data_IF_789661733795
#
_entry.id   IF_789661733795
#
_cell.length_a   1.000
_cell.length_b   1.000
_cell.length_c   1.000
_cell.angle_alpha   90.00
_cell.angle_beta   90.00
_cell.angle_gamma   90.00
#
_symmetry.space_group_name_H-M   'P 1'
#
loop_
_entity.id
_entity.type
_entity.pdbx_description
1 polymer ?
#
# COMPACT_ATOMS: atom_id res chain seq x y z
N UNK A 1 42.22 36.94 -12.71
CA UNK A 1 41.20 37.73 -12.52
C UNK A 1 39.85 37.29 -13.10
N UNK A 2 40.06 37.56 -14.53
CA UNK A 2 39.30 37.38 -15.28
C UNK A 2 38.09 36.21 -15.67
N UNK A 3 38.52 34.83 -14.85
CA UNK A 3 37.94 33.79 -15.32
C UNK A 3 36.76 33.31 -14.54
N UNK A 4 36.50 34.12 -13.46
CA UNK A 4 35.75 33.98 -12.32
C UNK A 4 34.57 34.41 -12.73
N UNK A 5 34.60 35.84 -13.50
CA UNK A 5 33.28 36.29 -13.59
C UNK A 5 32.12 35.69 -14.65
N UNK A 6 32.89 35.53 -15.65
CA UNK A 6 31.89 35.04 -16.90
C UNK A 6 31.38 33.95 -16.10
N UNK A 7 31.50 32.64 -15.35
CA UNK A 7 30.81 31.71 -14.65
C UNK A 7 29.53 31.72 -13.48
N UNK A 8 29.66 33.29 -12.80
CA UNK A 8 28.35 33.41 -12.43
C UNK A 8 27.60 34.19 -13.72
N UNK A 9 27.76 34.90 -14.37
CA UNK A 9 27.13 35.51 -15.46
C UNK A 9 26.19 34.47 -16.33
N UNK A 10 26.92 32.90 -16.19
CA UNK A 10 26.40 31.84 -17.16
C UNK A 10 25.60 31.13 -16.01
N UNK A 11 25.62 31.33 -15.06
CA UNK A 11 24.67 30.75 -14.01
C UNK A 11 23.52 31.68 -13.76
N UNK A 12 23.46 32.60 -14.24
CA UNK A 12 22.17 34.06 -14.18
C UNK A 12 21.21 33.70 -14.87
N UNK A 13 21.45 33.22 -16.36
CA UNK A 13 20.82 33.40 -17.55
C UNK A 13 19.92 31.62 -18.18
N UNK A 14 19.03 31.31 -17.45
CA UNK A 14 18.59 30.07 -17.57
C UNK A 14 17.04 30.53 -16.79
N UNK A 15 16.66 31.55 -16.86
CA UNK A 15 15.27 31.55 -16.56
C UNK A 15 14.62 32.62 -17.92
N UNK A 16 15.09 31.51 -19.09
CA UNK A 16 13.92 31.54 -20.60
C UNK A 16 13.22 30.66 -20.04
N UNK A 17 11.52 31.57 -19.83
CA UNK A 17 10.42 31.32 -20.20
C UNK A 17 10.25 30.30 -21.44
N UNK A 18 10.09 29.27 -21.02
CA UNK A 18 9.82 27.92 -21.89
C UNK A 18 8.21 28.19 -22.33
N UNK A 19 8.05 28.23 -23.85
CA UNK A 19 6.41 28.78 -24.39
C UNK A 19 5.21 28.31 -23.34
N UNK A 20 5.52 26.68 -22.84
CA UNK A 20 4.90 26.01 -22.13
C UNK A 20 4.86 26.37 -20.88
N UNK A 21 6.01 27.09 -19.72
CA UNK A 21 5.34 27.46 -18.54
C UNK A 21 4.68 28.80 -19.02
N UNK A 22 5.11 29.72 -19.82
CA UNK A 22 3.68 30.77 -19.89
C UNK A 22 2.67 30.20 -20.04
N UNK A 23 2.19 29.08 -20.60
CA UNK A 23 0.93 28.65 -20.61
C UNK A 23 0.39 27.66 -19.70
N UNK A 24 0.75 27.41 -19.24
CA UNK A 24 0.60 26.69 -17.82
C UNK A 24 0.27 28.09 -16.71
N UNK A 25 1.39 28.90 -16.30
CA UNK A 25 0.84 29.82 -16.11
C UNK A 25 -1.01 30.39 -15.77
N UNK A 26 -1.11 30.21 -17.63
CA UNK A 26 -2.26 31.07 -17.91
C UNK A 26 -3.32 30.51 -17.50
N UNK A 27 -3.39 28.84 -17.48
CA UNK A 27 -3.98 27.65 -17.15
C UNK A 27 -4.16 28.06 -15.53
N UNK A 28 -3.06 28.01 -14.84
CA UNK A 28 -3.63 28.29 -13.48
C UNK A 28 -3.63 29.62 -12.99
N UNK A 29 -3.85 30.71 -13.66
CA UNK A 29 -4.57 31.75 -13.63
C UNK A 29 -5.84 32.20 -13.87
N UNK A 30 -6.38 31.29 -14.86
CA UNK A 30 -8.45 31.13 -14.83
C UNK A 30 -8.86 30.99 -14.04
N UNK A 31 -10.08 31.24 -13.90
CA UNK A 31 -11.20 30.35 -13.01
C UNK A 31 -11.70 29.24 -13.32
N UNK A 32 -11.90 28.62 -12.77
CA UNK A 32 -12.61 27.40 -12.75
C UNK A 32 -14.12 27.34 -14.20
N UNK A 33 -14.02 28.57 -14.26
CA UNK A 33 -15.09 28.52 -15.05
C UNK A 33 -14.89 28.89 -16.34
N UNK A 34 -13.37 29.47 -17.02
CA UNK A 34 -12.86 29.94 -17.70
C UNK A 34 -12.67 29.08 -18.17
N UNK A 35 -11.90 28.03 -17.63
CA UNK A 35 -11.31 26.78 -17.84
C UNK A 35 -12.23 25.90 -18.42
N UNK A 36 -13.25 25.74 -17.44
CA UNK A 36 -14.27 24.73 -18.56
C UNK A 36 -14.78 25.05 -20.18
N UNK A 37 -15.08 26.15 -19.89
CA UNK A 37 -15.46 27.04 -21.23
C UNK A 37 -14.20 26.67 -22.50
N UNK A 38 -12.68 26.74 -22.01
CA UNK A 38 -11.72 26.48 -22.96
C UNK A 38 -12.04 24.65 -22.96
N UNK A 39 -12.10 24.33 -22.07
CA UNK A 39 -11.98 22.26 -22.26
C UNK A 39 -13.35 22.28 -23.39
N UNK A 40 -14.46 22.63 -23.43
CA UNK A 40 -15.41 22.72 -24.36
C UNK A 40 -15.13 23.07 -25.97
N UNK A 41 -14.86 23.93 -25.80
CA UNK A 41 -13.91 24.98 -27.40
C UNK A 41 -12.88 23.92 -27.70
N UNK A 42 -12.42 22.77 -26.90
CA UNK A 42 -11.00 22.11 -27.22
C UNK A 42 -12.11 20.18 -27.98
N UNK A 43 -12.93 20.05 -27.14
CA UNK A 43 -13.90 19.27 -27.49
C UNK A 43 -14.68 19.37 -28.96
N UNK A 44 -15.08 20.69 -28.91
CA UNK A 44 -15.99 21.04 -30.47
C UNK A 44 -14.45 20.82 -31.39
N UNK A 45 -12.97 21.39 -31.21
CA UNK A 45 -12.07 21.30 -32.57
C UNK A 45 -11.67 19.91 -31.98
N UNK A 46 -11.68 18.83 -31.49
CA UNK A 46 -11.37 17.52 -31.50
C UNK A 46 -12.17 16.67 -31.47
N UNK A 47 -13.27 16.02 -32.40
CA UNK A 47 -14.45 15.43 -32.31
C UNK A 47 -14.07 13.99 -31.87
N UNK A 48 -12.59 14.13 -31.54
CA UNK A 48 -12.21 12.58 -30.73
C UNK A 48 -12.10 12.80 -29.60
N UNK A 49 -12.28 13.73 -28.86
CA UNK A 49 -12.15 13.84 -27.35
C UNK A 49 -13.79 14.35 -27.06
N UNK A 50 -13.73 13.38 -25.73
CA UNK A 50 -14.83 12.87 -25.51
C UNK A 50 -14.87 13.42 -23.70
N UNK A 51 -15.84 14.03 -23.01
CA UNK A 51 -15.69 14.39 -21.75
C UNK A 51 -16.07 13.26 -21.22
N UNK A 52 -15.67 12.26 -20.31
CA UNK A 52 -15.80 10.92 -19.75
C UNK A 52 -15.89 11.73 -17.87
N UNK A 53 -17.59 11.81 -17.86
CA UNK A 53 -17.88 12.03 -16.17
C UNK A 53 -18.14 10.78 -15.55
N UNK A 54 -17.79 10.34 -14.90
CA UNK A 54 -17.75 8.95 -13.82
C UNK A 54 -18.61 9.49 -12.91
N UNK A 55 -19.67 9.11 -12.90
CA UNK A 55 -20.59 9.06 -11.52
C UNK A 55 -19.82 7.52 -10.48
N UNK A 56 -20.43 7.99 -9.42
CA UNK A 56 -20.09 7.46 -8.31
C UNK A 56 -20.09 6.15 -8.38
N UNK A 57 -21.12 5.55 -9.08
CA UNK A 57 -21.35 4.04 -9.25
C UNK A 57 -20.41 3.30 -10.01
N UNK A 58 -19.56 3.65 -10.82
CA UNK A 58 -18.84 2.67 -11.41
C UNK A 58 -19.09 1.73 -12.12
N UNK A 59 -20.36 1.85 -12.93
CA UNK A 59 -20.62 1.17 -14.21
C UNK A 59 -20.78 2.03 -14.92
N UNK A 60 -19.61 1.16 -15.83
CA UNK A 60 -19.84 1.66 -17.92
C UNK A 60 -20.60 1.21 -18.37
N UNK A 61 -21.85 1.19 -19.13
CA UNK A 61 -22.72 0.50 -20.20
C UNK A 61 -21.95 1.12 -21.18
N UNK A 62 -21.27 0.64 -21.61
CA UNK A 62 -21.00 0.64 -22.87
C UNK A 62 -21.56 -0.72 -23.49
N UNK A 63 -22.87 -0.66 -24.59
CA UNK A 63 -23.17 -1.88 -25.62
C UNK A 63 -22.35 -1.46 -26.56
N UNK A 64 -21.01 -2.46 -26.64
CA UNK A 64 -21.16 -3.02 -28.28
C UNK A 64 -20.20 -4.53 -27.87
N UNK A 65 -20.43 -5.66 -28.96
CA UNK A 65 -19.94 -7.13 -29.06
C UNK A 65 -18.53 -6.98 -29.96
N UNK A 66 -17.72 -7.97 -29.40
CA UNK A 66 -16.46 -8.02 -30.16
C UNK A 66 -15.32 -8.63 -29.35
N UNK A 67 -14.97 -9.74 -29.24
CA UNK A 67 -13.86 -10.05 -28.17
C UNK A 67 -12.75 -10.13 -29.33
N UNK A 68 -11.96 -9.45 -28.54
CA UNK A 68 -10.37 -9.96 -28.76
C UNK A 68 -8.93 -9.19 -27.51
N UNK A 69 -8.64 -10.39 -26.54
CA UNK A 69 -7.84 -9.77 -25.46
C UNK A 69 -6.17 -9.44 -25.81
N UNK A 70 -6.17 -7.93 -25.90
CA UNK A 70 -4.59 -7.82 -25.71
C UNK A 70 -4.60 -6.97 -24.55
N UNK A 71 -3.71 -6.99 -23.22
CA UNK A 71 -3.38 -6.53 -22.22
C UNK A 71 -3.05 -4.83 -23.06
N UNK A 72 -3.85 -3.96 -22.09
CA UNK A 72 -3.53 -2.31 -21.81
C UNK A 72 -3.48 -2.27 -20.90
N UNK A 73 -2.69 -2.92 -19.56
CA UNK A 73 -2.07 -1.45 -18.21
C UNK A 73 -1.51 -0.96 -18.86
N UNK A 74 -1.50 -0.22 -19.75
CA UNK A 74 -0.73 1.27 -19.83
C UNK A 74 -1.31 2.30 -19.28
N UNK A 75 -0.50 2.58 -17.84
CA UNK A 75 0.58 4.03 -17.67
C UNK A 75 -0.73 5.31 -17.88
N UNK A 76 -1.58 5.10 -16.90
CA UNK A 76 -1.82 6.30 -16.29
C UNK A 76 -2.79 6.37 -14.71
N UNK A 77 -1.91 5.93 -14.25
CA UNK A 77 -1.92 5.89 -12.56
C UNK A 77 -1.18 6.78 -11.86
N UNK A 78 -0.75 8.40 -12.24
CA UNK A 78 0.14 8.46 -11.40
C UNK A 78 -0.86 9.12 -9.98
N UNK A 79 -1.60 9.55 -9.62
CA UNK A 79 -2.42 9.84 -9.15
C UNK A 79 -4.28 9.76 -8.94
N UNK A 80 -4.33 8.21 -8.86
CA UNK A 80 -5.71 7.67 -8.22
C UNK A 80 -5.04 7.42 -6.71
N UNK A 81 -5.64 7.44 -5.75
CA UNK A 81 -5.63 6.85 -4.69
C UNK A 81 -5.77 5.10 -4.90
N UNK A 82 -5.31 4.47 -5.49
CA UNK A 82 -5.07 3.15 -5.58
C UNK A 82 -5.19 2.56 -4.72
N UNK A 83 -6.28 1.78 -4.86
CA UNK A 83 -6.97 1.13 -3.60
C UNK A 83 -5.35 0.46 -3.06
N UNK A 84 -4.97 0.57 -1.81
CA UNK A 84 -4.04 -0.30 -1.55
C UNK A 84 -4.20 -2.02 -1.79
N UNK A 85 -5.39 -2.55 -1.56
CA UNK A 85 -5.21 -4.15 -1.79
C UNK A 85 -5.01 -4.45 -3.12
N UNK A 86 -5.12 -3.55 -4.35
CA UNK A 86 -4.66 -3.76 -5.73
C UNK A 86 -3.25 -4.15 -6.15
N UNK A 87 -2.36 -3.34 -4.77
CA UNK A 87 -1.00 -4.24 -4.85
C UNK A 87 -0.47 -5.27 -4.27
N UNK A 88 -1.36 -6.16 -3.51
CA UNK A 88 -1.33 -6.87 -2.70
C UNK A 88 -2.06 -8.33 -3.68
N UNK A 89 -2.71 -8.12 -4.33
CA UNK A 89 -3.35 -8.73 -5.18
C UNK A 89 -2.26 -8.77 -6.77
N UNK A 90 -1.62 -8.00 -7.00
CA UNK A 90 -0.77 -7.83 -7.96
C UNK A 90 0.80 -8.78 -7.13
N UNK A 91 0.90 -8.35 -6.70
CA UNK A 91 1.89 -9.28 -5.50
C UNK A 91 1.30 -10.89 -5.39
N UNK A 92 0.31 -11.49 -5.28
CA UNK A 92 -0.09 -12.91 -5.07
C UNK A 92 -0.39 -13.19 -6.45
N UNK A 93 -0.26 -12.71 -7.55
CA UNK A 93 -0.16 -12.88 -8.97
C UNK A 93 1.10 -13.10 -9.56
N UNK A 94 2.17 -12.62 -9.23
CA UNK A 94 3.16 -12.77 -9.26
C UNK A 94 4.00 -13.81 -8.85
N UNK A 95 3.42 -14.30 -7.47
CA UNK A 95 4.00 -15.52 -6.78
C UNK A 95 3.62 -16.73 -7.60
N UNK A 96 3.04 -16.71 -8.51
CA UNK A 96 2.60 -18.33 -9.10
C UNK A 96 1.99 -19.54 -8.23
N UNK A 97 0.88 -18.96 -7.39
CA UNK A 97 0.25 -19.55 -6.53
C UNK A 97 -1.30 -20.31 -7.13
N UNK A 98 -1.83 -21.11 -7.02
CA UNK A 98 -2.81 -22.35 -7.14
C UNK A 98 -3.90 -21.44 -7.07
N UNK A 99 -5.22 -21.44 -8.37
CA UNK A 99 -5.95 -20.95 -8.38
C UNK A 99 -6.62 -20.49 -7.28
N UNK A 100 -6.83 -21.43 -5.98
CA UNK A 100 -7.45 -21.87 -5.05
C UNK A 100 -7.04 -20.96 -3.49
N UNK A 101 -5.61 -20.89 -4.16
CA UNK A 101 -5.14 -20.20 -3.05
C UNK A 101 -5.05 -18.20 -3.30
N UNK A 102 -5.46 -18.42 -4.48
CA UNK A 102 -5.25 -16.65 -5.05
C UNK A 102 -6.86 -16.61 -4.46
N UNK A 103 -8.13 -17.31 -4.72
CA UNK A 103 -9.50 -17.10 -4.52
C UNK A 103 -9.75 -16.63 -2.90
N UNK A 104 -8.84 -17.38 -1.96
CA UNK A 104 -8.86 -17.10 -0.53
C UNK A 104 -7.96 -16.24 -0.22
N UNK A 105 -6.99 -15.54 -0.93
CA UNK A 105 -5.93 -14.60 -0.34
C UNK A 105 -6.77 -13.23 -1.12
N UNK A 106 -7.61 -13.32 -2.12
CA UNK A 106 -8.51 -12.58 -2.51
C UNK A 106 -9.59 -11.92 -1.42
N UNK A 107 -10.35 -13.24 -1.18
CA UNK A 107 -11.39 -13.09 -0.16
C UNK A 107 -10.38 -12.23 1.65
N UNK A 108 -9.79 -13.08 1.65
CA UNK A 108 -9.16 -12.66 2.97
C UNK A 108 -8.47 -10.76 2.70
N UNK A 109 -8.01 -10.31 1.63
CA UNK A 109 -7.34 -9.37 1.53
C UNK A 109 -8.70 -7.76 1.71
N UNK A 110 -9.70 -8.83 1.16
CA UNK A 110 -11.38 -7.82 1.09
C UNK A 110 -11.51 -7.39 2.41
N UNK A 111 -11.46 -8.72 3.09
CA UNK A 111 -12.34 -8.65 4.88
C UNK A 111 -10.76 -7.11 5.28
N UNK A 112 -9.79 -7.31 4.69
CA UNK A 112 -8.84 -6.41 5.89
C UNK A 112 -9.72 -5.36 5.98
N UNK A 113 -8.92 -4.52 6.87
CA UNK A 113 -9.59 -2.92 7.61
C UNK A 113 -8.60 -2.23 7.15
N UNK A 114 -8.82 -0.82 7.49
CA UNK A 114 -8.22 0.34 6.58
C UNK A 114 -6.21 0.01 6.89
N UNK A 115 -6.02 -0.73 8.21
CA UNK A 115 -4.75 -0.97 8.69
C UNK A 115 -4.14 -1.67 8.08
N UNK A 116 -4.71 -2.71 7.13
CA UNK A 116 -4.70 -4.09 6.60
C UNK A 116 -4.63 -5.11 7.55
N UNK A 117 -5.08 -5.03 8.88
CA UNK A 117 -5.53 -6.07 9.78
C UNK A 117 -6.21 -7.16 9.51
N UNK A 118 -6.27 -8.52 9.39
CA UNK A 118 -6.90 -9.67 9.15
C UNK A 118 -8.21 -9.43 10.73
N UNK A 119 -9.79 -9.12 10.11
CA UNK A 119 -11.22 -9.22 10.89
C UNK A 119 -11.72 -10.10 11.21
N UNK A 120 -11.53 -10.86 10.26
CA UNK A 120 -12.47 -12.30 10.00
C UNK A 120 -11.72 -13.26 10.86
N UNK A 121 -12.51 -14.62 11.60
CA UNK A 121 -12.01 -15.58 12.38
C UNK A 121 -11.79 -16.78 10.95
N UNK A 122 -10.70 -17.34 11.01
CA UNK A 122 -10.55 -18.34 10.15
C UNK A 122 -11.13 -19.52 10.10
N UNK A 123 -12.05 -19.79 10.74
CA UNK A 123 -13.43 -20.84 10.90
C UNK A 123 -14.36 -20.23 10.09
N UNK A 124 -14.92 -18.93 10.08
CA UNK A 124 -15.91 -18.03 9.25
C UNK A 124 -15.59 -18.26 8.33
N UNK A 125 -13.90 -17.30 7.48
CA UNK A 125 -13.81 -17.52 6.83
C UNK A 125 -13.63 -18.84 5.71
N UNK A 126 -13.02 -19.48 6.39
CA UNK A 126 -13.31 -21.24 6.15
C UNK A 126 -14.80 -21.79 5.62
N UNK A 127 -15.70 -21.58 6.06
CA UNK A 127 -17.39 -21.59 5.97
C UNK A 127 -17.80 -20.90 4.96
N UNK A 128 -17.48 -19.57 4.72
CA UNK A 128 -18.19 -18.79 3.56
C UNK A 128 -17.14 -19.31 2.17
N UNK A 129 -16.16 -19.48 2.49
CA UNK A 129 -15.28 -20.19 1.03
C UNK A 129 -15.52 -21.72 0.89
N UNK A 130 -15.83 -22.48 1.64
CA UNK A 130 -16.39 -23.80 1.51
C UNK A 130 -15.24 -24.46 1.43
N UNK A 131 -13.94 -24.13 2.53
CA UNK A 131 -12.30 -24.91 2.15
C UNK A 131 -12.19 -25.34 3.82
N UNK A 132 -11.16 -26.10 3.80
CA UNK A 132 -10.45 -26.65 5.28
C UNK A 132 -10.15 -24.88 6.11
N UNK A 133 -10.12 -25.23 7.12
CA UNK A 133 -9.47 -24.18 8.37
C UNK A 133 -8.10 -24.10 8.23
N UNK A 134 -7.62 -24.92 7.81
CA UNK A 134 -5.73 -25.36 7.82
C UNK A 134 -5.35 -24.70 6.54
N UNK A 135 -5.96 -24.83 5.38
CA UNK A 135 -6.03 -24.38 4.44
C UNK A 135 -6.31 -22.40 4.38
N UNK A 136 -7.30 -22.35 4.77
CA UNK A 136 -7.26 -20.73 5.34
C UNK A 136 -5.79 -20.43 6.47
N UNK A 137 -5.37 -20.41 6.66
CA UNK A 137 -4.16 -20.59 7.93
C UNK A 137 -2.82 -20.34 7.23
N UNK A 138 -2.48 -21.51 6.43
CA UNK A 138 -1.50 -21.40 5.10
C UNK A 138 -1.62 -20.48 4.02
N UNK A 139 -2.61 -19.79 3.66
CA UNK A 139 -2.85 -18.92 2.96
C UNK A 139 -2.80 -17.43 3.74
N UNK A 140 -3.31 -17.18 5.07
CA UNK A 140 -2.79 -15.97 5.76
C UNK A 140 -1.44 -15.87 6.10
N UNK A 141 -0.61 -17.31 5.90
CA UNK A 141 0.68 -16.88 6.58
C UNK A 141 2.03 -16.91 5.32
N UNK A 142 1.15 -17.10 4.18
CA UNK A 142 1.43 -16.66 2.17
C UNK A 142 1.39 -15.26 2.79
N UNK A 143 0.12 -14.52 3.09
CA UNK A 143 0.29 -13.18 2.57
C UNK A 143 0.70 -12.55 3.70
N UNK A 144 1.23 -12.71 5.16
CA UNK A 144 1.75 -12.15 6.37
C UNK A 144 3.12 -11.92 5.53
N UNK A 145 3.73 -13.21 5.03
CA UNK A 145 5.31 -12.81 3.94
C UNK A 145 5.49 -11.58 2.90
N UNK A 146 4.08 -10.93 2.62
CA UNK A 146 3.82 -9.88 1.69
C UNK A 146 4.93 -8.27 2.05
N UNK A 147 4.84 -7.80 1.09
CA UNK A 147 5.15 -6.09 1.51
C UNK A 147 3.78 -5.67 1.84
N UNK A 148 3.77 -4.52 2.25
CA UNK A 148 4.62 -4.31 3.77
C UNK A 148 4.63 -5.73 5.03
N UNK A 149 5.79 -5.50 5.40
CA UNK A 149 5.67 -6.34 6.19
C UNK A 149 4.56 -6.37 7.72
N UNK A 150 4.44 -7.06 8.27
CA UNK A 150 3.12 -7.19 9.23
C UNK A 150 1.10 -6.51 8.86
N UNK A 151 0.98 -6.65 7.20
CA UNK A 151 -0.11 -7.06 6.49
C UNK A 151 -0.70 -8.20 6.55
N UNK A 152 -1.77 -8.19 7.34
CA UNK A 152 -2.47 -9.18 7.42
C UNK A 152 -2.44 -10.24 8.73
N UNK A 153 -1.63 -9.44 9.47
CA UNK A 153 -1.72 -9.41 10.94
C UNK A 153 -2.85 -9.59 11.60
N UNK A 154 -3.37 -10.06 12.45
CA UNK A 154 -4.83 -10.48 13.24
C UNK A 154 -4.46 -8.71 14.46
N UNK A 155 -3.89 -8.81 14.88
CA UNK A 155 -3.11 -7.06 15.99
C UNK A 155 -2.19 -6.70 15.89
N UNK A 156 -1.79 -5.43 16.81
CA UNK A 156 -0.55 -5.22 16.78
C UNK A 156 0.57 -5.99 17.40
N UNK A 157 0.32 -6.65 18.39
CA UNK A 157 1.09 -7.92 18.78
C UNK A 157 1.64 -8.21 17.45
N UNK A 158 1.08 -9.12 17.02
CA UNK A 158 1.15 -9.99 15.42
C UNK A 158 1.89 -9.15 14.59
N UNK A 159 1.39 -7.99 14.17
CA UNK A 159 2.13 -7.46 13.51
C UNK A 159 3.63 -6.87 13.60
N UNK A 160 3.93 -6.27 14.88
CA UNK A 160 5.23 -5.72 15.25
C UNK A 160 6.41 -7.34 15.66
N UNK A 161 5.67 -8.77 15.27
CA UNK A 161 6.35 -9.65 15.70
C UNK A 161 7.14 -10.04 14.32
N UNK A 162 5.61 -9.89 13.57
CA UNK A 162 5.92 -10.25 11.94
C UNK A 162 7.24 -9.45 11.23
N UNK A 163 7.30 -8.03 11.78
CA UNK A 163 7.92 -7.11 11.34
C UNK A 163 9.77 -7.60 12.15
N UNK A 164 9.45 -7.76 13.07
CA UNK A 164 10.89 -8.37 13.43
C UNK A 164 11.30 -9.40 13.03
N UNK A 165 10.49 -10.54 13.10
CA UNK A 165 10.69 -12.07 12.29
C UNK A 165 11.46 -11.25 10.67
N UNK A 166 11.16 -10.39 10.04
CA UNK A 166 11.69 -10.14 8.35
C UNK A 166 12.97 -9.79 8.73
N UNK A 167 12.95 -8.44 9.92
CA UNK A 167 14.46 -7.55 10.20
C UNK A 167 15.63 -8.95 10.97
N UNK A 168 15.04 -10.15 10.93
CA UNK A 168 16.31 -11.10 11.77
C UNK A 168 16.08 -10.77 12.87
N UNK A 169 14.96 -10.31 14.16
CA UNK A 169 15.36 -10.18 15.06
C UNK A 169 14.92 -10.91 15.83
N UNK A 170 14.40 -12.25 16.19
CA UNK A 170 13.42 -13.45 16.35
C UNK A 170 13.83 -13.59 18.03
N UNK A 171 15.30 -13.64 18.11
CA UNK A 171 15.97 -13.37 19.53
C UNK A 171 16.11 -12.10 20.13
N UNK A 172 15.84 -11.24 19.80
CA UNK A 172 16.25 -9.79 20.21
C UNK A 172 15.30 -9.43 21.46
N UNK A 173 15.94 -8.46 22.15
CA UNK A 173 15.22 -8.08 23.21
C UNK A 173 13.60 -7.34 22.80
N UNK A 174 13.64 -6.91 21.52
CA UNK A 174 12.50 -6.14 20.67
C UNK A 174 11.54 -7.28 20.97
N UNK A 175 11.69 -8.19 20.61
CA UNK A 175 10.64 -9.26 20.13
C UNK A 175 10.43 -10.16 21.45
N UNK A 176 10.98 -10.36 22.40
CA UNK A 176 10.28 -10.49 23.66
C UNK A 176 9.55 -9.63 24.68
N UNK A 177 9.79 -8.40 24.40
CA UNK A 177 8.97 -7.36 24.73
C UNK A 177 7.64 -6.77 23.59
N UNK A 178 7.96 -7.27 22.39
CA UNK A 178 6.88 -7.48 21.42
C UNK A 178 6.01 -8.50 22.36
N UNK A 179 6.32 -9.37 22.24
CA UNK A 179 5.39 -10.71 22.48
C UNK A 179 4.73 -10.93 23.71
N UNK A 180 5.65 -9.93 24.80
CA UNK A 180 4.69 -10.40 26.55
C UNK A 180 4.50 -8.95 26.94
N UNK A 181 4.77 -7.77 26.46
CA UNK A 181 4.81 -6.38 26.81
C UNK A 181 4.13 -5.79 26.05
N UNK A 182 3.27 -6.09 25.36
CA UNK A 182 2.40 -4.97 24.25
C UNK A 182 1.60 -3.86 25.32
N UNK A 183 1.33 -4.22 26.42
CA UNK A 183 0.18 -3.61 27.50
C UNK A 183 0.76 -2.74 28.21
N UNK A 184 2.07 -3.34 28.95
CA UNK A 184 2.97 -2.30 29.42
C UNK A 184 4.15 -1.23 28.25
N UNK A 185 3.90 -1.42 27.11
CA UNK A 185 4.43 -0.63 26.27
C UNK A 185 3.66 0.72 25.37
N UNK A 186 2.09 0.04 25.56
CA UNK A 186 1.10 0.88 24.96
C UNK A 186 0.69 1.79 26.42
N UNK A 187 1.35 1.96 28.00
CA UNK A 187 1.17 2.44 28.70
C UNK A 187 2.55 3.80 29.16
N UNK A 188 3.57 3.09 28.46
CA UNK A 188 5.17 3.83 28.21
C UNK A 188 5.24 3.34 29.94
N UNK A 189 5.46 2.40 30.19
CA UNK A 189 5.72 1.43 31.59
C UNK A 189 6.62 0.57 31.33
N UNK A 190 8.11 1.43 31.12
CA UNK A 190 9.36 0.58 30.77
C UNK A 190 9.79 0.04 32.35
N UNK A 191 9.41 0.76 33.35
CA UNK A 191 9.62 0.34 34.64
C UNK A 191 8.85 -1.17 34.95
N UNK A 192 8.02 -1.49 34.17
CA UNK A 192 7.71 -3.29 35.06
C UNK A 192 8.46 -4.22 33.73
N UNK A 193 8.43 -3.22 32.85
CA UNK A 193 9.31 -4.47 31.29
C UNK A 193 10.37 -4.67 32.00
N UNK A 194 11.26 -3.93 32.19
CA UNK A 194 12.43 -3.82 32.90
C UNK A 194 12.84 -5.23 33.91
N UNK A 195 11.81 -4.45 35.11
CA UNK A 195 11.95 -5.30 36.33
C UNK A 195 11.40 -7.10 35.94
N UNK A 196 10.54 -7.29 35.30
CA UNK A 196 9.61 -8.14 34.31
C UNK A 196 11.01 -9.34 33.68
N UNK A 197 11.69 -8.66 32.50
CA UNK A 197 12.75 -9.01 32.29
C UNK A 197 14.24 -9.31 32.70
N UNK A 198 14.10 -8.46 33.81
CA UNK A 198 15.37 -9.13 34.91
C UNK A 198 15.23 -10.05 35.49
N UNK A 199 14.13 -10.43 35.61
CA UNK A 199 13.25 -11.80 36.98
C UNK A 199 13.62 -12.48 36.13
N UNK A 200 12.76 -12.72 34.87
CA UNK A 200 13.43 -13.73 33.93
C UNK A 200 14.95 -14.52 33.60
N UNK A 201 15.84 -13.33 33.49
CA UNK A 201 17.24 -13.38 33.34
C UNK A 201 17.52 -13.76 34.33
N UNK A 202 17.10 -14.03 35.56
CA UNK A 202 17.56 -14.19 36.72
C UNK A 202 17.56 -15.82 37.20
N UNK A 203 16.10 -16.61 36.61
CA UNK A 203 15.50 -17.51 36.27
C UNK A 203 16.62 -18.51 35.28
N UNK A 204 16.81 -17.86 34.49
CA UNK A 204 17.70 -18.31 33.42
C UNK A 204 19.03 -18.87 33.67
N UNK A 205 19.61 -18.43 34.88
CA UNK A 205 20.83 -18.40 35.11
C UNK A 205 21.05 -19.19 36.45
N UNK A 206 19.95 -19.85 36.58
CA UNK A 206 19.75 -20.79 37.92
C UNK A 206 20.44 -22.63 37.62
N UNK A 207 20.19 -23.18 36.41
CA UNK A 207 20.22 -24.25 35.51
C UNK A 207 21.72 -24.78 35.23
N UNK A 208 22.91 -23.99 35.69
CA UNK A 208 24.14 -24.88 35.16
C UNK A 208 25.14 -24.83 36.72
N UNK A 209 24.49 -26.48 37.20
CA UNK A 209 25.96 -26.25 38.15
C UNK A 209 26.28 -27.52 37.60
#
# INVERSE_FOLDING_TARGET
MKYKLSVYQRMQQRLALTPLMRQSMQFLGMSTKELNEYIDSLLEKNPFLKKQFKDRSGKEYASTAGPDSSLDYSRDNLTRDEDPRLSFIAQLRMLGLEKKVIEIAEYLIYEMDANGYLQVDTEEAAKDLSVEPDEVEEVIETIQKMEPAGIGARDIRECLLLQLERKGKKESLEYEIASGFINELAKDDASKISRALNKDKKRGRGGYR
#
